data_IF_795454547193
#
_entry.id   IF_795454547193
#
_cell.length_a   1.000
_cell.length_b   1.000
_cell.length_c   1.000
_cell.angle_alpha   90.00
_cell.angle_beta   90.00
_cell.angle_gamma   90.00
#
_symmetry.space_group_name_H-M   'P 1'
#
loop_
_entity.id
_entity.type
_entity.pdbx_description
1 polymer ?
#
# COMPACT_ATOMS: atom_id res chain seq x y z
N UNK A 1 -37.80 3.76 -29.13
CA UNK A 1 -37.08 3.14 -29.76
C UNK A 1 -36.45 3.92 -28.13
N UNK A 2 -36.00 2.86 -27.39
CA UNK A 2 -35.21 3.73 -26.03
C UNK A 2 -33.67 3.70 -26.53
N UNK A 3 -32.57 4.20 -26.89
CA UNK A 3 -31.70 4.65 -26.57
C UNK A 3 -30.95 4.25 -25.60
N UNK A 4 -30.66 3.26 -25.08
CA UNK A 4 -29.67 2.84 -23.92
C UNK A 4 -27.95 3.70 -24.27
N UNK A 5 -28.21 5.04 -23.92
CA UNK A 5 -26.66 4.79 -23.35
C UNK A 5 -25.58 4.15 -22.78
N UNK A 6 -25.00 3.70 -23.44
CA UNK A 6 -23.96 2.81 -22.81
C UNK A 6 -22.65 3.78 -22.33
N UNK A 7 -23.15 3.94 -21.02
CA UNK A 7 -21.75 4.86 -20.34
C UNK A 7 -20.21 3.40 -20.26
N UNK A 8 -19.53 3.20 -21.01
CA UNK A 8 -18.41 3.03 -20.91
C UNK A 8 -17.41 3.39 -19.81
N UNK A 9 -16.81 2.51 -18.92
CA UNK A 9 -16.48 3.04 -17.71
C UNK A 9 -14.99 3.87 -18.01
N UNK A 10 -14.91 4.99 -17.50
CA UNK A 10 -13.68 5.54 -18.08
C UNK A 10 -12.62 5.26 -16.86
N UNK A 11 -11.82 4.60 -17.60
CA UNK A 11 -10.15 3.48 -17.11
C UNK A 11 -9.94 4.95 -16.15
N UNK A 12 -10.07 5.14 -14.88
CA UNK A 12 -9.30 6.06 -13.74
C UNK A 12 -8.07 5.41 -14.09
N UNK A 13 -7.01 6.40 -14.03
CA UNK A 13 -5.89 6.10 -14.42
C UNK A 13 -5.54 5.68 -12.62
N UNK A 14 -4.83 4.82 -12.35
CA UNK A 14 -4.37 4.62 -10.93
C UNK A 14 -2.92 5.12 -10.79
N UNK A 15 -2.13 6.18 -11.62
CA UNK A 15 -1.15 6.72 -11.68
C UNK A 15 -1.67 7.98 -12.07
N UNK A 16 -0.28 8.82 -11.89
CA UNK A 16 -0.19 10.04 -12.15
C UNK A 16 1.45 11.04 -11.76
N UNK A 17 1.01 12.65 -12.45
CA UNK A 17 0.20 12.68 -13.08
C UNK A 17 0.53 12.72 -14.22
N UNK A 18 0.18 13.09 -15.37
CA UNK A 18 0.13 12.63 -17.02
C UNK A 18 1.64 12.95 -17.35
N UNK A 19 2.41 11.98 -17.81
CA UNK A 19 3.94 12.44 -18.22
C UNK A 19 4.56 11.86 -19.25
N UNK A 20 5.69 12.22 -19.91
CA UNK A 20 6.12 11.23 -21.24
C UNK A 20 6.50 10.56 -20.58
N UNK A 21 6.55 9.17 -21.91
CA UNK A 21 6.61 7.49 -21.55
C UNK A 21 8.43 7.64 -22.40
N UNK A 22 9.44 6.90 -21.64
CA UNK A 22 10.61 6.40 -22.13
C UNK A 22 10.63 4.75 -22.33
N UNK A 23 11.82 4.94 -22.92
CA UNK A 23 12.22 2.83 -22.89
C UNK A 23 13.44 2.91 -22.38
N UNK A 24 14.04 1.85 -21.62
CA UNK A 24 15.61 1.46 -21.50
C UNK A 24 16.33 2.05 -22.83
N UNK A 25 16.16 1.95 -23.85
CA UNK A 25 17.40 2.15 -25.35
C UNK A 25 17.12 3.93 -25.61
N UNK A 26 16.20 4.46 -24.96
CA UNK A 26 15.94 5.82 -25.02
C UNK A 26 15.10 6.36 -23.90
N UNK A 27 16.78 6.47 -23.09
CA UNK A 27 15.96 7.39 -21.53
C UNK A 27 15.73 8.19 -21.65
N UNK A 28 14.85 9.22 -20.65
CA UNK A 28 15.11 10.62 -20.86
C UNK A 28 16.33 11.68 -20.48
N UNK A 29 16.34 13.11 -21.13
CA UNK A 29 17.23 13.61 -21.23
C UNK A 29 16.92 14.92 -20.45
N UNK A 30 16.49 14.63 -18.66
CA UNK A 30 16.36 15.43 -17.93
C UNK A 30 15.48 14.25 -16.80
N UNK A 31 15.43 14.71 -15.68
CA UNK A 31 15.37 13.75 -14.23
C UNK A 31 13.64 13.96 -14.15
N UNK A 32 13.70 12.75 -14.57
CA UNK A 32 11.91 12.04 -13.97
C UNK A 32 11.57 10.66 -13.88
N UNK A 33 10.93 10.15 -13.00
CA UNK A 33 10.82 9.14 -12.08
C UNK A 33 9.69 8.49 -12.81
N UNK A 34 10.19 6.74 -12.97
CA UNK A 34 9.28 5.75 -13.12
C UNK A 34 8.47 6.29 -14.25
N UNK A 35 8.89 6.70 -15.44
CA UNK A 35 8.84 6.76 -16.54
C UNK A 35 9.20 5.86 -17.93
N UNK A 36 9.91 4.55 -17.97
CA UNK A 36 10.30 3.98 -18.33
C UNK A 36 9.03 3.01 -18.71
N UNK A 37 8.67 2.33 -19.86
CA UNK A 37 7.67 1.37 -20.26
C UNK A 37 8.03 0.35 -20.07
N UNK A 38 9.05 -0.49 -20.44
CA UNK A 38 9.48 -1.77 -21.01
C UNK A 38 10.45 -2.11 -19.63
N UNK A 39 10.36 -2.00 -18.71
CA UNK A 39 11.55 -2.52 -17.53
C UNK A 39 10.83 -3.79 -17.08
N UNK A 40 12.10 -4.47 -17.49
CA UNK A 40 11.68 -6.59 -17.20
C UNK A 40 11.79 -6.80 -15.63
N UNK A 41 12.77 -5.93 -15.07
CA UNK A 41 12.34 -5.91 -13.57
C UNK A 41 11.22 -5.74 -12.47
N UNK A 42 10.51 -4.43 -13.06
CA UNK A 42 8.95 -4.39 -12.25
C UNK A 42 7.79 -5.34 -13.39
N UNK A 43 8.09 -5.79 -14.58
CA UNK A 43 6.88 -5.86 -15.55
C UNK A 43 6.36 -5.48 -16.19
N UNK A 44 7.40 -4.40 -16.98
CA UNK A 44 6.96 -3.61 -17.65
C UNK A 44 6.81 -2.11 -17.75
N UNK A 45 5.38 -1.25 -17.08
CA UNK A 45 5.77 -0.06 -17.51
C UNK A 45 6.21 0.83 -15.90
N UNK A 46 6.83 1.44 -15.93
CA UNK A 46 7.06 2.37 -14.45
C UNK A 46 6.44 2.93 -14.13
N UNK A 47 5.37 3.29 -14.36
CA UNK A 47 4.22 4.31 -13.86
C UNK A 47 3.47 3.36 -13.03
N UNK A 48 2.97 2.22 -13.07
CA UNK A 48 2.69 1.03 -12.08
C UNK A 48 3.72 0.61 -11.21
N UNK A 49 4.29 1.39 -10.43
CA UNK A 49 5.11 1.13 -9.56
C UNK A 49 5.22 0.59 -7.43
N UNK A 50 3.92 0.74 -7.50
CA UNK A 50 3.68 0.44 -6.24
C UNK A 50 2.63 -0.92 -6.24
N UNK A 51 3.07 -1.92 -5.66
CA UNK A 51 2.94 -3.32 -5.44
C UNK A 51 2.69 -3.92 -4.09
N UNK A 52 1.39 -4.48 -4.15
CA UNK A 52 1.58 -5.16 -2.55
C UNK A 52 1.80 -6.78 -2.92
N UNK A 53 1.98 -7.43 -1.71
CA UNK A 53 2.58 -9.21 -1.49
C UNK A 53 2.37 -9.36 -0.16
N UNK A 54 1.62 -10.22 0.00
CA UNK A 54 1.68 -11.07 1.45
C UNK A 54 3.26 -11.09 1.76
N UNK A 55 3.29 -10.95 3.03
CA UNK A 55 4.57 -11.33 4.18
C UNK A 55 4.72 -12.74 4.02
N UNK A 56 5.94 -13.19 3.41
CA UNK A 56 6.13 -14.51 3.52
C UNK A 56 5.83 -15.27 2.14
N UNK A 57 4.78 -14.52 1.52
CA UNK A 57 4.71 -15.51 0.17
C UNK A 57 5.68 -14.83 -0.77
N UNK A 58 5.89 -15.78 -2.08
CA UNK A 58 6.78 -15.25 -3.15
C UNK A 58 6.52 -14.94 -4.20
N UNK A 59 4.90 -14.87 -4.52
CA UNK A 59 3.92 -14.99 -5.52
C UNK A 59 4.52 -13.13 -5.95
N UNK A 60 4.29 -12.95 -6.83
CA UNK A 60 4.29 -11.64 -7.83
C UNK A 60 4.15 -10.60 -7.28
N UNK A 61 4.78 -9.50 -7.33
CA UNK A 61 3.68 -8.33 -6.52
C UNK A 61 2.57 -8.17 -7.92
N UNK A 62 1.17 -7.40 -6.58
CA UNK A 62 0.17 -6.95 -7.78
C UNK A 62 -0.13 -5.51 -6.88
N UNK A 63 -1.13 -5.19 -8.20
CA UNK A 63 -1.62 -3.69 -7.52
C UNK A 63 -3.69 -4.31 -6.56
N UNK A 64 -3.46 -5.48 -6.71
CA UNK A 64 -4.88 -5.67 -6.27
C UNK A 64 -4.55 -6.68 -5.42
N UNK A 65 -5.13 -6.43 -3.79
CA UNK A 65 -4.69 -7.39 -3.13
C UNK A 65 -6.14 -7.84 -2.12
N UNK A 66 -6.56 -9.33 -2.52
CA UNK A 66 -8.07 -9.88 -1.14
C UNK A 66 -7.13 -10.17 -0.31
N UNK A 67 -7.62 -8.84 1.27
CA UNK A 67 -6.53 -9.28 2.64
C UNK A 67 -7.63 -10.55 3.38
N UNK A 68 -6.64 -10.85 4.34
CA UNK A 68 -7.13 -11.81 5.42
C UNK A 68 -6.98 -11.24 6.74
N UNK A 69 -8.23 -11.28 7.90
CA UNK A 69 -7.86 -11.01 9.18
C UNK A 69 -6.66 -10.91 9.67
N UNK A 70 -5.89 -9.98 10.30
CA UNK A 70 -4.54 -9.98 11.21
C UNK A 70 -3.40 -10.61 10.20
N UNK A 71 -3.25 -10.75 8.87
CA UNK A 71 -2.26 -10.87 7.83
C UNK A 71 -1.65 -9.61 7.76
N UNK A 72 -0.12 -9.32 7.40
CA UNK A 72 0.77 -8.61 7.03
C UNK A 72 1.11 -8.83 5.56
N UNK A 73 1.04 -7.60 4.78
CA UNK A 73 1.36 -7.24 3.45
C UNK A 73 2.69 -6.13 3.22
N UNK A 74 3.64 -6.83 2.35
CA UNK A 74 3.89 -5.55 1.97
C UNK A 74 3.95 -4.50 0.68
N UNK A 75 3.79 -3.68 1.35
CA UNK A 75 3.80 -2.54 -0.36
C UNK A 75 5.35 -1.58 -0.57
N UNK A 76 5.34 -2.20 -1.68
CA UNK A 76 6.50 -1.41 -2.23
C UNK A 76 6.42 -0.67 -3.09
N UNK A 77 7.09 0.52 -3.31
CA UNK A 77 7.37 1.57 -3.85
C UNK A 77 8.64 1.24 -5.06
N UNK A 78 8.26 1.09 -6.03
CA UNK A 78 9.80 1.11 -6.96
C UNK A 78 10.32 2.74 -7.37
N UNK A 79 11.63 3.25 -7.30
CA UNK A 79 12.48 4.70 -7.29
C UNK A 79 13.16 4.24 -8.96
N UNK A 80 13.24 4.83 -9.78
CA UNK A 80 14.38 4.81 -10.74
C UNK A 80 13.85 6.49 -11.25
N UNK A 81 15.11 7.16 -11.25
CA UNK A 81 15.51 8.29 -11.92
C UNK A 81 15.51 7.85 -13.26
N UNK A 82 15.20 8.05 -14.18
CA UNK A 82 15.15 7.71 -15.74
C UNK A 82 15.74 8.46 -16.62
N UNK A 83 16.70 9.38 -16.02
CA UNK A 83 17.35 10.45 -16.72
C UNK A 83 18.84 9.43 -17.21
N UNK A 84 19.02 9.41 -18.58
CA UNK A 84 20.34 8.74 -19.29
C UNK A 84 21.43 8.99 -18.38
N UNK A 85 22.56 7.88 -18.47
CA UNK A 85 23.54 8.01 -17.63
C UNK A 85 24.45 8.59 -17.88
N UNK A 86 25.29 9.02 -19.35
CA UNK A 86 25.74 9.68 -19.56
C UNK A 86 25.49 10.97 -19.52
N UNK A 87 24.54 11.53 -18.95
CA UNK A 87 24.28 12.68 -18.93
C UNK A 87 24.75 13.75 -17.20
N UNK A 88 25.21 12.57 -16.48
CA UNK A 88 25.20 12.48 -15.58
C UNK A 88 24.07 13.26 -14.24
N UNK A 89 22.76 13.32 -14.64
CA UNK A 89 22.09 14.35 -13.89
C UNK A 89 21.46 13.23 -12.60
N UNK A 90 21.62 13.98 -11.66
CA UNK A 90 21.33 13.60 -10.02
C UNK A 90 19.34 14.60 -9.60
N UNK A 91 19.23 13.83 -9.32
CA UNK A 91 17.99 13.92 -8.65
C UNK A 91 17.78 14.69 -6.88
N UNK A 92 17.52 15.86 -6.47
CA UNK A 92 18.16 16.49 -5.78
C UNK A 92 16.53 16.53 -4.68
N UNK A 93 16.74 16.49 -3.57
CA UNK A 93 15.69 16.43 -2.14
C UNK A 93 14.73 15.32 -2.45
N UNK A 94 15.16 14.27 -3.05
CA UNK A 94 14.20 12.83 -3.11
C UNK A 94 13.66 12.35 -2.11
N UNK A 95 12.33 12.16 -1.81
CA UNK A 95 11.67 11.70 -0.84
C UNK A 95 10.52 10.43 -1.19
N UNK A 96 10.35 9.91 -0.42
CA UNK A 96 9.33 8.79 -0.83
C UNK A 96 8.15 9.28 0.38
N UNK A 97 6.89 8.71 -0.04
CA UNK A 97 5.83 8.60 1.03
C UNK A 97 4.84 7.78 0.73
N UNK A 98 4.28 7.03 1.18
CA UNK A 98 2.92 5.91 1.64
C UNK A 98 1.98 6.33 2.08
N UNK A 99 0.56 7.20 1.53
CA UNK A 99 -0.60 7.07 2.09
C UNK A 99 -1.13 5.79 2.63
N UNK A 100 -0.79 5.87 3.49
CA UNK A 100 -2.10 4.49 4.06
C UNK A 100 -3.30 4.88 5.29
N UNK A 101 -4.57 4.84 4.31
CA UNK A 101 -5.31 5.50 4.92
C UNK A 101 -5.93 5.41 6.49
N UNK A 102 -6.42 5.49 7.17
CA UNK A 102 -7.14 4.63 8.45
C UNK A 102 -8.28 4.87 8.24
N UNK A 103 -9.17 5.00 7.32
CA UNK A 103 -10.44 4.42 7.05
C UNK A 103 -11.03 3.03 6.84
N UNK A 104 -12.01 2.07 7.18
CA UNK A 104 -12.63 1.40 7.01
C UNK A 104 -13.67 1.10 6.50
N UNK A 105 -13.20 -0.08 5.34
CA UNK A 105 -13.76 0.08 3.99
C UNK A 105 -13.99 -1.73 3.58
N UNK A 106 -14.34 -2.06 2.85
CA UNK A 106 -14.36 -3.36 1.81
C UNK A 106 -13.20 -2.77 0.88
N UNK A 107 -12.85 -1.57 0.52
CA UNK A 107 -12.05 -1.31 -0.32
C UNK A 107 -11.34 -0.51 0.08
N UNK A 108 -9.74 -0.57 0.04
CA UNK A 108 -8.77 0.33 1.25
C UNK A 108 -7.84 0.67 -0.08
N UNK A 109 -7.69 2.19 -0.96
CA UNK A 109 -6.60 2.39 -1.40
C UNK A 109 -4.99 2.72 -0.89
N UNK A 110 -4.06 2.56 -0.97
CA UNK A 110 -2.82 2.79 -0.68
C UNK A 110 -2.29 4.02 -1.76
N UNK A 111 -1.43 4.79 -1.63
CA UNK A 111 -0.38 5.40 -2.54
C UNK A 111 0.79 6.30 -2.22
N UNK A 112 1.60 5.33 -3.28
CA UNK A 112 2.96 5.66 -3.28
C UNK A 112 3.41 6.78 -3.58
N UNK A 113 4.55 7.79 -3.18
CA UNK A 113 4.71 9.08 -4.25
C UNK A 113 6.13 8.81 -4.43
N UNK A 114 7.24 9.35 -5.12
CA UNK A 114 8.02 9.74 -5.74
C UNK A 114 8.47 11.40 -5.70
N UNK A 115 9.14 11.80 -5.32
CA UNK A 115 9.22 13.54 -5.38
C UNK A 115 10.82 13.89 -5.41
N UNK A 116 10.91 14.65 -6.33
CA UNK A 116 12.29 15.53 -5.89
C UNK A 116 12.58 16.88 -6.40
N UNK A 117 13.07 17.22 -6.02
CA UNK A 117 13.05 19.16 -6.45
C UNK A 117 13.41 19.48 -7.82
N UNK A 118 14.30 18.79 -8.77
CA UNK A 118 14.42 19.27 -9.48
C UNK A 118 13.84 17.94 -11.11
N UNK A 119 13.11 17.35 -10.09
CA UNK A 119 12.32 16.49 -11.28
C UNK A 119 11.45 17.02 -12.16
N UNK A 120 10.89 16.67 -13.43
CA UNK A 120 10.00 16.98 -14.22
C UNK A 120 8.70 15.40 -14.62
N UNK A 121 7.45 15.58 -14.31
CA UNK A 121 6.76 16.40 -12.76
C UNK A 121 7.65 15.95 -11.78
N UNK A 122 7.60 17.28 -10.49
CA UNK A 122 8.24 17.10 -8.89
C UNK A 122 7.82 16.06 -8.62
N UNK A 123 6.94 15.78 -8.53
CA UNK A 123 6.28 14.38 -8.07
C UNK A 123 5.37 13.24 -8.92
N UNK A 124 5.38 11.98 -8.91
CA UNK A 124 5.30 11.22 -9.40
C UNK A 124 4.07 10.44 -7.94
N UNK A 125 2.93 9.41 -8.54
CA UNK A 125 2.64 8.55 -7.73
C UNK A 125 1.63 7.60 -8.39
N UNK A 126 1.72 6.54 -7.47
CA UNK A 126 1.02 5.51 -8.31
C UNK A 126 -0.16 4.60 -7.31
N UNK A 127 -1.15 4.00 -7.26
CA UNK A 127 -1.81 3.16 -6.00
C UNK A 127 -1.65 1.77 -6.21
N UNK A 128 -2.33 0.92 -5.26
CA UNK A 128 -2.75 -0.36 -5.02
C UNK A 128 -3.81 -0.64 -3.91
N UNK A 129 -4.55 -1.60 -4.05
CA UNK A 129 -5.95 -1.56 -4.00
C UNK A 129 -6.00 -2.32 -3.05
N UNK A 130 -6.34 -2.85 -1.47
CA UNK A 130 -6.82 -3.94 -0.70
C UNK A 130 -8.31 -4.07 -1.06
N UNK A 131 -8.77 -5.61 -0.94
CA UNK A 131 -9.83 -5.67 -0.84
C UNK A 131 -10.62 -6.86 0.34
N UNK A 132 -11.68 -6.68 0.81
CA UNK A 132 -12.07 -7.76 1.35
C UNK A 132 -13.70 -8.13 1.52
N UNK A 133 -14.52 -9.13 1.88
CA UNK A 133 -15.66 -8.89 2.01
C UNK A 133 -16.44 -8.52 3.08
N UNK A 134 -15.74 -8.10 3.79
CA UNK A 134 -16.11 -7.25 5.36
C UNK A 134 -15.61 -5.83 4.85
N UNK A 135 -15.69 -4.91 6.00
CA UNK A 135 -15.00 -3.78 6.17
C UNK A 135 -13.58 -4.14 7.07
N UNK A 136 -12.99 -3.20 6.96
CA UNK A 136 -11.21 -3.75 7.65
C UNK A 136 -10.90 -2.17 6.99
N UNK A 137 -9.62 -1.98 7.95
CA UNK A 137 -8.21 -1.05 8.41
C UNK A 137 -7.48 -1.55 8.09
N UNK A 138 -6.54 -0.66 7.52
CA UNK A 138 -5.12 -1.21 7.12
C UNK A 138 -4.48 -0.16 8.38
N UNK A 139 -3.21 -1.10 9.17
CA UNK A 139 -2.39 -0.90 10.73
C UNK A 139 -1.27 -0.41 9.63
N UNK A 140 -0.71 0.86 9.60
CA UNK A 140 0.71 0.38 9.69
C UNK A 140 1.57 -0.18 10.57
N UNK A 141 2.90 -1.26 10.25
CA UNK A 141 3.67 -1.55 11.13
C UNK A 141 5.16 -0.64 11.69
N UNK A 142 4.99 -0.13 12.49
CA UNK A 142 5.53 0.50 12.58
C UNK A 142 7.28 0.17 12.69
N UNK A 143 8.66 1.00 12.26
CA UNK A 143 9.75 0.53 12.57
C UNK A 143 9.94 -0.44 11.39
N UNK A 144 9.13 -1.10 10.25
CA UNK A 144 9.10 -1.52 9.10
C UNK A 144 9.37 -0.97 7.47
N UNK A 145 10.01 0.11 7.76
CA UNK A 145 10.02 0.83 6.67
C UNK A 145 11.42 0.55 6.28
N UNK A 146 11.88 0.39 5.09
CA UNK A 146 13.11 -0.17 4.39
C UNK A 146 13.65 0.30 3.29
N UNK A 147 14.66 1.11 2.70
CA UNK A 147 14.88 1.10 1.61
C UNK A 147 16.34 0.05 0.87
N UNK A 148 15.61 -0.50 -0.35
CA UNK A 148 17.08 -1.12 -1.09
C UNK A 148 17.34 -0.84 -2.02
N UNK A 149 18.56 -0.37 -2.20
CA UNK A 149 19.37 -0.17 -3.08
C UNK A 149 20.86 -0.94 -3.18
N UNK A 150 21.41 -0.65 -4.54
CA UNK A 150 22.75 -1.43 -4.76
C UNK A 150 23.83 -0.43 -4.27
N UNK A 151 23.42 1.02 -4.01
CA UNK A 151 25.00 1.68 -3.26
C UNK A 151 24.73 1.23 -1.12
N UNK A 152 23.64 1.39 -1.00
CA UNK A 152 23.74 1.05 0.68
C UNK A 152 23.08 -0.14 1.12
N UNK A 153 22.19 -1.32 0.23
CA UNK A 153 21.76 -2.54 0.47
C UNK A 153 20.50 -1.99 0.94
N UNK A 154 20.58 -2.68 1.82
CA UNK A 154 18.87 -2.61 2.87
C UNK A 154 19.07 -1.51 3.91
N UNK A 155 18.35 -0.67 4.16
CA UNK A 155 18.81 0.44 4.73
C UNK A 155 17.17 0.57 5.43
N UNK A 156 16.89 1.04 6.83
CA UNK A 156 16.47 1.44 7.46
C UNK A 156 15.68 3.17 7.07
N UNK A 157 14.20 3.15 7.03
CA UNK A 157 13.41 4.40 6.54
C UNK A 157 12.91 4.56 8.05
N UNK A 158 12.50 6.38 8.23
CA UNK A 158 12.24 6.80 9.54
C UNK A 158 10.67 6.50 9.20
N UNK A 159 9.82 5.99 10.22
CA UNK A 159 7.99 6.09 10.50
C UNK A 159 7.72 7.00 9.46
N UNK A 160 8.24 8.64 9.91
CA UNK A 160 7.86 9.63 8.91
C UNK A 160 7.76 9.34 7.03
N UNK A 161 7.65 8.07 6.91
CA UNK A 161 7.30 7.95 5.40
C UNK A 161 5.52 7.86 5.59
N UNK A 162 5.28 7.09 6.27
CA UNK A 162 3.51 7.29 6.27
C UNK A 162 2.56 8.34 6.69
N UNK A 163 3.20 9.52 6.81
CA UNK A 163 2.91 10.87 7.08
C UNK A 163 3.17 11.94 6.27
N UNK A 164 2.64 13.11 6.32
CA UNK A 164 3.32 14.49 5.35
C UNK A 164 4.78 14.48 4.99
N UNK A 165 5.13 14.30 6.06
CA UNK A 165 6.88 14.69 5.71
C UNK A 165 7.38 13.73 4.79
N UNK A 166 7.32 12.07 5.26
CA UNK A 166 7.52 11.40 3.82
C UNK A 166 9.40 10.67 4.42
N UNK A 167 9.86 10.26 3.86
CA UNK A 167 11.33 9.53 4.42
C UNK A 167 12.18 10.03 2.63
N UNK A 168 13.21 11.09 2.82
CA UNK A 168 14.34 10.98 2.62
C UNK A 168 15.13 10.22 1.80
N UNK A 169 15.55 9.85 0.63
CA UNK A 169 16.29 8.58 -0.07
C UNK A 169 17.45 9.02 -0.60
N UNK A 170 17.99 7.83 -1.02
CA UNK A 170 19.59 8.27 -1.78
C UNK A 170 20.10 7.16 -1.82
N UNK A 171 21.25 7.44 -2.92
CA UNK A 171 21.81 6.36 -3.17
C UNK A 171 22.98 5.82 -2.54
N UNK A 172 24.19 6.28 -2.14
CA UNK A 172 25.02 6.45 -1.31
C UNK A 172 24.57 6.46 0.70
N UNK A 173 24.08 7.03 0.51
CA UNK A 173 23.47 7.65 2.01
C UNK A 173 22.26 8.24 1.89
N UNK A 174 21.32 8.29 2.70
CA UNK A 174 19.99 8.88 2.72
C UNK A 174 20.35 10.45 2.48
N UNK A 175 20.57 10.55 2.27
CA UNK A 175 21.13 12.49 1.60
C UNK A 175 19.89 13.29 0.40
N UNK A 176 19.19 12.77 0.26
CA UNK A 176 18.13 13.50 -0.72
C UNK A 176 18.78 13.13 -2.58
N UNK A 177 19.67 12.44 -3.04
CA UNK A 177 20.64 12.45 -3.80
C UNK A 177 20.45 10.92 -4.78
N UNK A 178 19.91 10.94 -6.00
CA UNK A 178 19.70 9.77 -6.44
C UNK A 178 19.86 9.85 -8.33
N UNK A 179 21.21 9.58 -8.49
CA UNK A 179 21.42 9.76 -10.22
C UNK A 179 20.49 9.02 -10.77
N UNK A 180 20.76 9.36 -12.17
CA UNK A 180 19.71 8.76 -13.33
C UNK A 180 20.40 7.60 -13.54
N UNK A 181 20.30 6.06 -13.82
CA UNK A 181 20.24 4.91 -14.54
C UNK A 181 19.79 3.59 -13.86
N UNK A 182 19.66 3.04 -14.25
CA UNK A 182 19.38 1.48 -13.72
C UNK A 182 19.96 1.05 -12.76
N UNK A 183 21.38 1.35 -12.60
CA UNK A 183 22.18 0.37 -11.30
C UNK A 183 21.82 1.54 -9.90
N UNK A 184 21.28 3.26 -10.25
CA UNK A 184 20.76 3.41 -9.03
C UNK A 184 19.41 3.59 -8.51
N UNK A 185 18.79 2.45 -9.25
CA UNK A 185 17.58 2.23 -9.27
C UNK A 185 16.68 1.52 -7.45
N UNK A 186 16.26 1.64 -6.28
CA UNK A 186 16.18 1.24 -5.67
C UNK A 186 14.30 0.91 -5.41
N UNK A 187 13.84 0.14 -4.24
CA UNK A 187 12.81 0.00 -3.79
C UNK A 187 12.51 0.20 -1.71
N UNK A 188 11.55 1.42 -1.88
CA UNK A 188 10.50 1.13 -0.74
C UNK A 188 9.68 0.38 -0.32
N UNK A 189 10.26 -0.43 0.77
CA UNK A 189 9.05 -1.39 1.48
C UNK A 189 8.40 -1.14 2.50
N UNK A 190 7.13 -1.44 3.04
CA UNK A 190 6.76 -0.94 4.17
C UNK A 190 5.91 -2.28 4.75
N UNK A 191 5.15 -2.81 6.08
CA UNK A 191 3.93 -3.52 5.95
C UNK A 191 3.09 -2.66 6.45
N UNK A 192 1.91 -3.28 6.24
CA UNK A 192 0.58 -3.04 6.96
C UNK A 192 0.16 -3.96 6.76
N UNK A 193 -0.56 -4.45 8.27
CA UNK A 193 -1.97 -5.38 8.75
C UNK A 193 -3.38 -4.92 8.30
N UNK A 194 -3.86 -6.18 7.85
CA UNK A 194 -5.25 -6.21 7.97
C UNK A 194 -5.69 -6.22 9.18
N UNK A 195 -6.85 -5.45 9.70
CA UNK A 195 -7.56 -6.01 10.88
C UNK A 195 -9.35 -5.73 9.75
N UNK A 196 -10.01 -7.22 9.81
CA UNK A 196 -11.22 -7.39 9.16
C UNK A 196 -12.41 -7.15 10.43
N UNK A 197 -12.57 -6.36 10.08
CA UNK A 197 -14.14 -6.48 10.90
C UNK A 197 -14.65 -8.20 10.84
N UNK A 198 -14.45 -8.35 11.89
CA UNK A 198 -15.43 -10.15 11.26
C UNK A 198 -16.99 -10.02 12.15
N UNK A 199 -18.06 -10.38 11.53
CA UNK A 199 -19.15 -10.55 11.63
C UNK A 199 -19.47 -10.75 13.32
N UNK A 200 -20.14 -10.16 14.82
CA UNK A 200 -20.39 -10.58 15.40
C UNK A 200 -20.92 -11.82 15.39
N UNK A 201 -20.35 -13.00 15.66
CA UNK A 201 -21.68 -14.23 16.04
C UNK A 201 -22.27 -13.71 16.82
N UNK A 202 -24.07 -13.91 16.56
CA UNK A 202 -25.00 -13.66 17.62
C UNK A 202 -24.78 -14.57 18.59
N UNK A 203 -23.85 -15.20 19.54
CA UNK A 203 -24.30 -16.13 20.48
C UNK A 203 -26.01 -15.84 20.98
N UNK A 204 -26.63 -16.09 20.63
CA UNK A 204 -27.92 -17.00 21.16
C UNK A 204 -27.81 -17.09 22.76
N UNK A 205 -27.20 -16.66 23.67
CA UNK A 205 -27.35 -16.74 25.03
C UNK A 205 -29.14 -17.12 25.54
N UNK A 206 -29.06 -18.40 25.16
CA UNK A 206 -30.50 -18.71 25.79
C UNK A 206 -30.29 -18.95 27.62
N UNK A 207 -30.52 -17.61 28.30
CA UNK A 207 -30.85 -17.83 29.73
C UNK A 207 -32.45 -18.39 30.46
N UNK A 208 -32.09 -19.93 30.19
CA UNK A 208 -33.60 -19.90 31.56
C UNK A 208 -33.19 -19.79 32.88
N UNK A 209 -33.56 -18.69 33.33
CA UNK A 209 -33.76 -18.67 35.13
C UNK A 209 -34.95 -19.91 35.48
N UNK A 210 -34.37 -20.56 36.51
CA UNK A 210 -35.26 -21.26 37.08
C UNK A 210 -34.78 -20.83 38.74
N UNK A 211 -36.17 -20.87 39.21
CA UNK A 211 -36.49 -20.84 40.64
C UNK A 211 -37.01 -21.60 41.47
N UNK A 212 -36.24 -21.89 42.82
CA UNK A 212 -37.06 -22.75 43.99
C UNK A 212 -37.88 -21.92 45.00
N UNK A 213 -38.71 -22.69 45.49
CA UNK A 213 -38.89 -21.98 46.67
C UNK A 213 -38.37 -23.16 48.01
N UNK A 214 -37.60 -22.51 48.54
CA UNK A 214 -36.77 -22.73 49.93
C UNK A 214 -37.79 -23.15 50.78
N UNK A 215 -38.20 -22.15 51.36
CA UNK A 215 -38.75 -22.55 52.50
C UNK A 215 -40.57 -23.16 52.70
N UNK A 216 -40.78 -23.79 51.37
CA UNK A 216 -41.66 -24.95 51.45
C UNK A 216 -41.28 -26.02 50.73
N UNK A 217 -39.81 -26.29 51.01
CA UNK A 217 -39.15 -27.44 51.10
C UNK A 217 -39.11 -28.11 49.54
N UNK A 218 -39.04 -27.58 48.43
CA UNK A 218 -39.04 -27.71 47.01
C UNK A 218 -37.80 -28.01 46.71
N UNK A 219 -37.62 -29.16 45.88
CA UNK A 219 -36.37 -29.75 45.42
C UNK A 219 -36.32 -29.62 43.94
N UNK A 220 -37.23 -29.26 43.25
CA UNK A 220 -37.46 -29.01 41.80
C UNK A 220 -37.11 -27.87 41.58
N UNK A 221 -36.17 -27.47 40.29
CA UNK A 221 -35.95 -25.69 40.07
C UNK A 221 -37.43 -26.25 38.77
N UNK A 222 -37.73 -24.80 39.24
CA UNK A 222 -39.07 -24.23 38.36
C UNK A 222 -38.76 -22.88 37.60
N UNK A 223 -39.21 -22.79 36.29
CA UNK A 223 -39.51 -21.14 35.37
C UNK A 223 -40.01 -20.28 36.74
N UNK A 224 -41.24 -20.64 36.73
CA UNK A 224 -42.28 -19.61 37.89
C UNK A 224 -42.73 -20.38 39.35
N UNK A 225 -42.63 -19.27 40.24
CA UNK A 225 -43.10 -19.82 41.34
C UNK A 225 -44.66 -19.42 41.90
N UNK A 226 -45.20 -20.59 42.24
CA UNK A 226 -46.34 -19.96 43.17
C UNK A 226 -46.48 -19.43 44.00
N UNK A 227 -47.15 -18.50 44.61
CA UNK A 227 -47.51 -17.72 46.23
C UNK A 227 -47.93 -18.86 46.90
#
# INVERSE_FOLDING_TARGET
SILAAVIAPVAVMAWGPARPSFTIEKPADYITFNSITNNPVIGGDEKDFVGIREVGSNANWTNNMKVQNGKEYYVRIYVHNNAASNLNLVAENVVAKLNVPTTTAKTVTVQGQVSASNAKPNTVWDEATFSSDNDFNLAYVAGSALFENNGMGTTKLPDSIVNNTGATLGYSKLDGKIPGCFQYAGYVTVKVKAQVNQPQEKTDIDLAKTVRNKTNGEKTWTETVSA
#
